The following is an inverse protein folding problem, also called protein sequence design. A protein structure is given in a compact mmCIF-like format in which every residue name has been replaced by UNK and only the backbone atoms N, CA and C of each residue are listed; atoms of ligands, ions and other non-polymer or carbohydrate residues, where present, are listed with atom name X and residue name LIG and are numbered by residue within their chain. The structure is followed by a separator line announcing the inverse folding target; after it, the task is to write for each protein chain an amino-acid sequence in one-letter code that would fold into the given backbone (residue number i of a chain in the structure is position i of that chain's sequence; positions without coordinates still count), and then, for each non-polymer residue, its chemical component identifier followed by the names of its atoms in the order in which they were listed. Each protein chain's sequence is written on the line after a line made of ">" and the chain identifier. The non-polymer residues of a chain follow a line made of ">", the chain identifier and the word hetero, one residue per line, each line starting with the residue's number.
data_IF_384654033339
#
_entry.id   IF_384654033339
#
_cell.length_a   1.000
_cell.length_b   1.000
_cell.length_c   1.000
_cell.angle_alpha   90.00
_cell.angle_beta   90.00
_cell.angle_gamma   90.00
#
_symmetry.space_group_name_H-M   'P 1'
#
loop_
_entity.id
_entity.type
_entity.pdbx_description
1 polymer ?
#
# COMPACT_ATOMS: atom_id res chain seq x y z
N UNK A 1 -20.23 6.72 -36.75
CA UNK A 1 -20.01 5.83 -35.53
C UNK A 1 -18.61 6.71 -35.13
N UNK A 2 -18.54 6.99 -34.11
CA UNK A 2 -17.50 7.83 -32.97
C UNK A 2 -16.50 6.43 -32.76
N UNK A 3 -15.37 6.27 -33.77
CA UNK A 3 -14.66 5.73 -33.09
C UNK A 3 -13.92 6.26 -31.89
N UNK A 4 -14.01 6.04 -30.33
CA UNK A 4 -13.26 6.53 -29.69
C UNK A 4 -11.88 6.65 -29.74
N UNK A 5 -11.63 7.78 -30.10
CA UNK A 5 -9.77 7.30 -29.97
C UNK A 5 -9.20 6.28 -28.80
N UNK A 6 -8.26 5.95 -28.48
CA UNK A 6 -7.82 5.41 -27.10
C UNK A 6 -7.68 6.47 -26.18
N UNK A 7 -7.38 7.88 -26.70
CA UNK A 7 -7.09 8.96 -25.75
C UNK A 7 -8.64 9.61 -25.02
N UNK A 8 -9.49 9.30 -25.88
CA UNK A 8 -11.03 10.26 -25.51
C UNK A 8 -11.29 8.94 -24.35
N UNK A 9 -10.97 7.83 -24.46
CA UNK A 9 -11.66 6.31 -23.70
C UNK A 9 -11.29 6.52 -22.19
N UNK A 10 -9.46 6.75 -22.23
CA UNK A 10 -8.77 7.21 -21.34
C UNK A 10 -8.94 8.39 -20.53
N UNK A 11 -8.87 9.14 -21.56
CA UNK A 11 -9.50 10.51 -20.67
C UNK A 11 -10.70 10.71 -19.29
N UNK A 12 -12.34 9.80 -20.64
CA UNK A 12 -13.18 9.36 -19.94
C UNK A 12 -12.99 8.90 -18.70
N UNK A 13 -12.51 7.41 -18.50
CA UNK A 13 -12.20 6.65 -17.52
C UNK A 13 -11.48 7.56 -16.43
N UNK A 14 -10.32 8.07 -16.67
CA UNK A 14 -9.76 9.15 -15.09
C UNK A 14 -10.53 9.87 -14.74
N UNK A 15 -11.52 10.74 -15.86
CA UNK A 15 -12.63 11.76 -15.06
C UNK A 15 -13.84 10.51 -14.66
N UNK A 16 -14.08 9.73 -14.48
CA UNK A 16 -15.08 8.60 -14.05
C UNK A 16 -14.95 7.58 -13.26
N UNK A 17 -13.70 7.49 -12.95
CA UNK A 17 -13.30 6.00 -12.57
C UNK A 17 -13.70 5.83 -10.83
N UNK A 18 -13.59 7.06 -10.14
CA UNK A 18 -14.16 7.45 -9.17
C UNK A 18 -15.29 7.26 -8.53
N UNK A 19 -16.33 7.61 -9.49
CA UNK A 19 -17.72 7.75 -9.02
C UNK A 19 -18.26 6.41 -9.39
N UNK A 20 -17.72 5.61 -9.48
CA UNK A 20 -18.15 3.82 -9.64
C UNK A 20 -17.73 3.20 -7.86
N UNK A 21 -18.78 2.82 -7.32
CA UNK A 21 -18.08 2.05 -6.28
C UNK A 21 -17.98 0.65 -6.46
N UNK A 22 -17.98 0.26 -7.56
CA UNK A 22 -17.18 -1.34 -7.78
C UNK A 22 -15.82 -0.82 -8.58
N UNK A 23 -15.26 -0.15 -8.58
CA UNK A 23 -14.40 0.49 -9.31
C UNK A 23 -13.31 0.45 -8.18
N UNK A 24 -14.08 1.42 -6.70
CA UNK A 24 -13.41 1.49 -5.50
C UNK A 24 -13.00 -0.21 -4.65
N UNK A 25 -14.32 -0.74 -4.70
CA UNK A 25 -13.84 -2.21 -4.26
C UNK A 25 -13.19 -2.92 -5.42
N UNK A 26 -13.46 -2.64 -6.68
CA UNK A 26 -11.87 -3.27 -7.44
C UNK A 26 -10.65 -3.17 -7.23
N UNK A 27 -10.45 -2.01 -6.84
CA UNK A 27 -8.95 -1.39 -6.57
C UNK A 27 -8.84 -1.98 -5.23
N UNK A 28 -9.49 -2.24 -4.22
CA UNK A 28 -8.78 -2.08 -2.97
C UNK A 28 -8.60 -3.94 -3.36
N UNK A 29 -9.23 -4.70 -3.90
CA UNK A 29 -9.66 -6.22 -3.84
C UNK A 29 -8.13 -6.46 -5.39
N UNK A 30 -7.58 -5.79 -6.15
CA UNK A 30 -6.58 -5.74 -6.47
C UNK A 30 -5.09 -5.52 -5.81
N UNK A 31 -5.63 -4.36 -5.29
CA UNK A 31 -4.25 -3.80 -4.75
C UNK A 31 -3.87 -4.79 -3.62
N UNK A 32 -5.05 -5.60 -2.92
CA UNK A 32 -4.60 -6.65 -2.33
C UNK A 32 -4.31 -8.09 -2.45
N UNK A 33 -4.84 -8.17 -3.79
CA UNK A 33 -4.39 -9.30 -4.84
C UNK A 33 -2.98 -9.20 -5.20
N UNK A 34 -2.54 -7.81 -5.99
CA UNK A 34 -1.13 -7.60 -5.82
C UNK A 34 -0.34 -7.37 -4.82
N UNK A 35 -0.28 -7.22 -3.38
CA UNK A 35 0.18 -7.34 -2.28
C UNK A 35 0.74 -8.73 -1.84
N UNK A 36 -0.82 -9.75 -1.91
CA UNK A 36 -0.17 -11.03 -1.47
C UNK A 36 0.53 -12.04 -2.51
N UNK A 37 0.19 -11.40 -3.56
CA UNK A 37 0.43 -12.70 -4.94
C UNK A 37 1.61 -12.53 -5.24
N UNK A 38 2.27 -10.94 -5.19
CA UNK A 38 3.65 -10.35 -5.82
C UNK A 38 3.91 -9.86 -4.68
N UNK A 39 4.84 -8.32 -4.96
CA UNK A 39 5.92 -7.99 -4.07
C UNK A 39 5.15 -7.04 -3.67
N UNK A 40 5.41 -6.03 -2.27
CA UNK A 40 5.49 -4.39 -2.03
C UNK A 40 5.62 -3.65 -3.39
N UNK A 41 6.56 -3.70 -4.22
CA UNK A 41 6.74 -2.84 -5.31
C UNK A 41 5.17 -3.00 -6.36
N UNK A 42 4.40 -4.03 -6.46
CA UNK A 42 3.97 -3.71 -7.96
C UNK A 42 2.53 -3.15 -6.78
N UNK A 43 2.61 -3.61 -5.71
CA UNK A 43 1.53 -2.81 -5.07
C UNK A 43 1.60 -1.08 -4.51
N UNK A 44 2.68 -0.80 -4.55
CA UNK A 44 4.34 0.34 -4.54
C UNK A 44 3.03 1.28 -6.13
N UNK A 45 3.52 0.30 -7.01
CA UNK A 45 3.36 1.02 -8.54
C UNK A 45 1.66 1.12 -8.28
N UNK A 46 0.87 0.28 -8.55
CA UNK A 46 -1.03 0.34 -8.48
C UNK A 46 -1.10 2.14 -7.48
N UNK A 47 -0.51 2.00 -6.25
CA UNK A 47 -0.61 3.54 -5.44
C UNK A 47 -0.17 4.65 -6.26
N UNK A 48 0.43 4.40 -7.28
CA UNK A 48 1.06 5.21 -8.02
C UNK A 48 0.69 6.00 -9.28
N UNK A 49 0.23 4.97 -9.78
CA UNK A 49 -0.91 5.04 -10.88
C UNK A 49 -1.94 5.92 -10.66
N UNK A 50 -2.30 5.20 -9.53
CA UNK A 50 -3.68 5.75 -8.83
C UNK A 50 -3.64 7.59 -8.42
N UNK A 51 -2.30 7.65 -7.82
CA UNK A 51 -2.06 9.08 -7.59
C UNK A 51 -2.16 10.27 -9.03
N UNK A 52 -1.60 9.30 -10.18
CA UNK A 52 -1.69 10.07 -11.43
C UNK A 52 -3.17 10.57 -11.59
N UNK A 53 -3.75 9.25 -11.59
CA UNK A 53 -5.36 9.49 -12.10
C UNK A 53 -6.09 10.51 -11.31
N UNK A 54 -5.25 10.49 -9.22
CA UNK A 54 -6.25 11.50 -9.01
C UNK A 54 -5.45 12.96 -9.53
N UNK A 55 -4.16 13.05 -10.14
CA UNK A 55 -3.74 14.18 -10.87
C UNK A 55 -4.41 14.97 -12.05
N UNK A 56 -5.21 13.98 -12.45
CA UNK A 56 -5.71 14.09 -13.79
C UNK A 56 -6.94 14.67 -13.60
N UNK A 57 -7.82 14.62 -12.16
CA UNK A 57 -9.08 14.30 -12.05
C UNK A 57 -8.90 16.17 -11.40
N UNK A 58 -7.93 16.25 -10.82
CA UNK A 58 -7.87 17.54 -9.64
C UNK A 58 -7.99 18.56 -10.66
N UNK A 59 -6.85 18.36 -11.76
CA UNK A 59 -6.62 19.55 -12.84
C UNK A 59 -7.15 19.59 -13.75
N UNK A 60 -7.37 18.93 -14.16
CA UNK A 60 -8.31 19.08 -15.52
C UNK A 60 -9.85 18.36 -15.17
N UNK A 61 -10.25 18.35 -14.28
CA UNK A 61 -11.93 18.10 -14.01
C UNK A 61 -12.37 19.08 -13.22
N UNK A 62 -11.55 19.23 -12.04
CA UNK A 62 -11.94 20.19 -10.82
C UNK A 62 -11.36 21.44 -11.28
N UNK A 63 -10.07 21.47 -12.20
CA UNK A 63 -9.45 22.97 -12.22
C UNK A 63 -8.75 23.64 -11.15
N UNK A 64 -8.37 22.40 -10.18
CA UNK A 64 -7.71 23.13 -8.99
C UNK A 64 -6.07 23.46 -9.59
N UNK A 65 -5.72 24.26 -8.32
CA UNK A 65 -4.32 25.62 -7.90
C UNK A 65 -3.21 23.81 -7.83
N UNK A 66 -2.21 23.84 -7.97
CA UNK A 66 -1.23 23.08 -7.51
C UNK A 66 -1.34 22.43 -6.29
N UNK A 67 -1.19 23.37 -5.45
CA UNK A 67 -1.23 23.28 -3.65
C UNK A 67 -2.57 22.20 -3.41
N UNK A 68 -3.59 22.46 -3.98
CA UNK A 68 -4.74 22.02 -3.31
C UNK A 68 -4.71 20.58 -4.64
N UNK A 69 -4.33 20.43 -5.50
CA UNK A 69 -4.14 19.34 -6.18
C UNK A 69 -3.29 18.44 -5.26
N UNK A 70 -1.92 18.57 -5.08
CA UNK A 70 -1.23 18.21 -3.91
C UNK A 70 -1.59 17.20 -3.08
N UNK A 71 -2.11 18.71 -2.47
CA UNK A 71 -3.35 17.99 -1.04
C UNK A 71 -4.64 16.58 -0.95
N UNK A 72 -5.01 17.19 -2.17
CA UNK A 72 -6.38 16.08 -2.63
C UNK A 72 -5.55 14.96 -3.03
N UNK A 73 -4.45 14.90 -3.82
CA UNK A 73 -3.40 13.12 -3.64
C UNK A 73 -3.48 12.48 -2.60
N UNK A 74 -2.43 13.53 -1.76
CA UNK A 74 -2.34 13.03 -0.55
C UNK A 74 -3.10 12.53 0.24
N UNK A 75 -4.36 12.96 0.70
CA UNK A 75 -5.64 12.49 1.16
C UNK A 75 -6.50 11.47 0.93
N UNK A 76 -6.00 11.64 -0.52
CA UNK A 76 -6.59 10.57 -1.24
C UNK A 76 -6.13 8.95 -1.50
N UNK A 77 -4.40 9.15 -1.54
CA UNK A 77 -3.49 8.10 -1.12
C UNK A 77 -3.16 7.55 -0.27
N UNK A 78 -3.61 8.76 1.26
CA UNK A 78 -2.79 8.21 2.33
C UNK A 78 -2.95 7.28 2.66
N UNK A 79 -4.33 6.49 2.97
CA UNK A 79 -4.64 4.85 3.34
C UNK A 79 -3.77 3.95 2.66
N UNK A 80 -3.67 4.05 1.02
CA UNK A 80 -2.69 3.21 0.82
C UNK A 80 -1.44 3.17 0.92
N UNK A 81 -0.87 4.55 1.19
CA UNK A 81 0.45 4.40 1.42
C UNK A 81 0.98 4.08 2.89
N UNK A 82 -0.37 4.16 4.07
CA UNK A 82 0.15 3.68 5.53
C UNK A 82 -0.19 2.00 5.33
N UNK A 83 -0.66 1.25 4.05
CA UNK A 83 -1.00 0.10 3.80
C UNK A 83 0.40 -0.59 3.39
N UNK A 84 0.88 0.39 2.44
CA UNK A 84 2.53 0.15 2.22
C UNK A 84 3.37 0.05 2.91
N UNK A 85 3.08 1.40 3.91
CA UNK A 85 4.49 1.07 4.97
C UNK A 85 4.20 0.17 6.10
N UNK A 86 3.22 -0.27 6.45
CA UNK A 86 2.97 -1.19 7.08
C UNK A 86 3.00 -2.77 6.55
N UNK A 87 3.00 -3.09 5.28
CA UNK A 87 3.64 -4.12 4.57
C UNK A 87 5.11 -4.35 4.76
N UNK A 88 5.74 -3.10 4.56
CA UNK A 88 7.16 -2.68 4.39
C UNK A 88 8.08 -3.32 5.94
N UNK A 89 7.21 -2.63 7.14
CA UNK A 89 7.47 -3.26 8.09
C UNK A 89 7.72 -4.87 8.81
N UNK A 90 6.36 -5.42 8.48
CA UNK A 90 6.06 -6.45 8.19
C UNK A 90 6.81 -7.38 7.11
N UNK A 91 7.54 -7.15 5.96
CA UNK A 91 8.81 -7.44 5.71
C UNK A 91 9.83 -7.65 6.34
N UNK A 92 10.44 -6.57 6.40
CA UNK A 92 11.85 -6.37 7.27
C UNK A 92 11.60 -7.34 8.74
N UNK A 93 10.87 -6.97 9.68
CA UNK A 93 10.65 -7.34 10.71
C UNK A 93 10.19 -9.10 11.05
N UNK A 94 9.52 -9.71 9.92
CA UNK A 94 9.63 -10.80 9.63
C UNK A 94 10.20 -11.68 8.74
N UNK A 95 11.46 -11.03 7.95
CA UNK A 95 11.99 -11.63 7.05
C UNK A 95 12.65 -12.98 7.72
N UNK A 96 12.83 -13.59 6.94
CA UNK A 96 13.55 -15.39 7.21
C UNK A 96 14.96 -14.85 7.87
N UNK A 97 15.14 -14.48 6.72
CA UNK A 97 16.90 -14.42 7.61
C UNK A 97 16.98 -13.90 8.41
N UNK A 98 16.41 -12.92 8.84
CA UNK A 98 16.37 -12.19 10.78
C UNK A 98 16.22 -12.97 11.66
N UNK A 99 15.20 -14.20 11.35
CA UNK A 99 14.23 -14.34 12.28
C UNK A 99 14.96 -15.43 13.04
N UNK A 100 16.19 -16.43 12.76
CA UNK A 100 16.84 -17.36 13.31
C UNK A 100 18.33 -18.10 12.62
N UNK A 101 19.32 -17.43 13.37
CA UNK A 101 20.73 -17.72 13.11
C UNK A 101 21.09 -18.90 13.42
N UNK A 102 20.03 -19.58 14.40
CA UNK A 102 20.95 -20.95 15.20
C UNK A 102 19.98 -22.37 15.36
N UNK A 103 19.64 -22.56 13.38
CA UNK A 103 19.35 -23.57 12.95
C UNK A 103 19.87 -24.72 12.16
N UNK A 104 20.23 -25.77 12.01
CA UNK A 104 21.07 -26.76 11.23
C UNK A 104 20.39 -26.72 9.83
N UNK A 105 21.00 -26.82 8.67
CA UNK A 105 20.46 -26.81 7.28
C UNK A 105 19.37 -28.37 6.93
N UNK A 106 19.47 -29.28 7.83
CA UNK A 106 18.04 -30.18 7.42
C UNK A 106 16.87 -29.76 8.01
N UNK A 107 16.74 -29.00 9.23
CA UNK A 107 15.94 -28.83 9.83
C UNK A 107 15.20 -27.31 9.24
N UNK A 108 16.33 -26.83 8.40
CA UNK A 108 15.95 -25.39 7.71
C UNK A 108 15.07 -25.79 7.13
N UNK A 109 14.64 -27.09 6.46
CA UNK A 109 13.80 -27.00 4.75
C UNK A 109 12.45 -27.62 5.52
N UNK A 110 12.68 -28.38 6.55
CA UNK A 110 10.99 -28.69 7.32
C UNK A 110 9.97 -27.43 7.59
N UNK A 111 10.89 -26.85 9.06
CA UNK A 111 10.66 -25.58 8.94
C UNK A 111 10.60 -24.72 7.95
N UNK A 112 10.83 -24.49 6.96
CA UNK A 112 10.62 -23.28 5.88
C UNK A 112 9.13 -23.89 5.81
N UNK A 113 8.62 -24.96 5.50
CA UNK A 113 7.79 -25.16 4.87
C UNK A 113 6.63 -25.24 5.96
N UNK A 114 6.71 -25.71 7.32
CA UNK A 114 5.57 -25.52 8.31
C UNK A 114 5.65 -23.69 8.50
N UNK A 115 7.07 -22.96 8.68
CA UNK A 115 6.82 -21.33 8.69
C UNK A 115 6.24 -21.12 7.38
N UNK A 116 6.29 -21.20 6.16
CA UNK A 116 5.45 -20.91 5.22
C UNK A 116 3.96 -21.31 5.09
N UNK A 117 3.62 -22.31 5.71
CA UNK A 117 1.96 -22.28 6.41
C UNK A 117 2.03 -21.36 7.64
N UNK A 118 2.89 -21.46 8.63
CA UNK A 118 2.71 -21.19 9.95
C UNK A 118 3.00 -19.40 10.01
N UNK A 119 3.63 -18.84 8.94
CA UNK A 119 3.59 -17.34 8.78
C UNK A 119 2.50 -17.00 7.78
N UNK A 120 2.28 -17.49 6.69
CA UNK A 120 0.87 -17.48 5.82
C UNK A 120 -0.15 -17.11 5.97
N UNK A 121 -0.67 -18.38 7.22
CA UNK A 121 -1.74 -18.29 8.11
C UNK A 121 -2.01 -17.02 8.61
N UNK A 122 -1.62 -17.06 9.72
CA UNK A 122 -1.33 -15.74 10.33
C UNK A 122 -0.97 -14.35 9.83
N UNK A 123 -0.76 -14.35 8.80
CA UNK A 123 -0.06 -13.02 7.69
C UNK A 123 -1.61 -12.88 6.95
N UNK A 124 -2.13 -13.67 6.69
CA UNK A 124 -3.39 -13.76 5.76
C UNK A 124 -4.31 -13.89 6.88
N UNK A 125 -4.40 -14.11 7.73
CA UNK A 125 -5.26 -13.77 8.91
C UNK A 125 -5.77 -12.77 9.61
N UNK A 126 -4.59 -12.30 9.57
CA UNK A 126 -4.47 -10.68 10.20
C UNK A 126 -4.50 -9.46 9.00
N UNK A 127 -3.84 -9.80 8.04
CA UNK A 127 -4.24 -9.01 6.71
C UNK A 127 -5.96 -9.31 6.33
N UNK A 128 -6.75 -10.20 6.28
CA UNK A 128 -8.11 -10.04 5.97
C UNK A 128 -8.71 -9.57 7.14
N UNK A 129 -8.70 -9.90 8.29
CA UNK A 129 -9.27 -9.03 9.41
C UNK A 129 -8.55 -7.45 9.39
N UNK A 130 -7.52 -7.46 8.89
CA UNK A 130 -7.31 -5.98 8.78
C UNK A 130 -7.92 -5.29 7.53
N UNK A 131 -8.02 -5.96 6.69
CA UNK A 131 -8.63 -5.69 5.23
C UNK A 131 -10.10 -5.31 5.63
N UNK A 132 -11.34 -6.17 6.71
CA UNK A 132 -12.12 -5.85 6.67
C UNK A 132 -12.41 -4.80 7.93
N UNK A 133 -11.17 -4.85 8.76
CA UNK A 133 -11.04 -3.18 9.04
C UNK A 133 -11.15 -1.83 8.47
N UNK A 134 -10.21 -2.13 7.63
CA UNK A 134 -9.89 -0.78 6.71
C UNK A 134 -11.03 -0.77 5.28
N UNK A 135 -11.73 -1.67 4.68
CA UNK A 135 -13.15 -1.83 4.29
C UNK A 135 -14.00 -1.53 4.74
N UNK A 136 -14.16 -1.46 5.93
CA UNK A 136 -15.25 -0.25 6.70
C UNK A 136 -14.72 1.36 6.92
N UNK A 137 -13.58 1.24 7.03
CA UNK A 137 -13.11 2.45 7.15
C UNK A 137 -13.08 3.52 5.85
N UNK A 138 -12.65 2.77 4.84
CA UNK A 138 -12.90 3.03 3.19
C UNK A 138 -14.10 3.73 3.02
N UNK A 139 -15.41 3.15 3.88
CA UNK A 139 -16.62 3.50 3.42
C UNK A 139 -17.17 4.69 4.20
N UNK A 140 -16.48 4.60 5.50
CA UNK A 140 -16.55 6.22 5.90
C UNK A 140 -15.93 7.22 5.18
N UNK A 141 -14.66 6.44 4.68
CA UNK A 141 -14.27 8.01 3.74
C UNK A 141 -14.54 8.55 1.99
N UNK A 142 -15.60 7.46 2.29
CA UNK A 142 -15.76 7.56 0.77
C UNK A 142 -17.17 8.95 0.98
N UNK A 143 -17.31 9.40 2.24
CA UNK A 143 -18.54 10.21 2.63
C UNK A 143 -17.60 11.53 2.84
N UNK A 144 -15.91 11.42 2.80
CA UNK A 144 -15.13 12.32 3.45
C UNK A 144 -15.13 13.47 1.81
N UNK A 145 -15.34 12.88 0.65
CA UNK A 145 -15.32 13.95 -0.50
C UNK A 145 -15.59 14.92 -1.07
N UNK A 146 -16.48 15.53 0.13
CA UNK A 146 -16.64 17.26 -0.18
C UNK A 146 -15.70 18.01 1.14
N UNK A 147 -14.84 17.44 1.78
CA UNK A 147 -14.23 18.20 2.66
C UNK A 147 -12.45 18.37 1.78
N UNK A 148 -12.25 18.68 0.39
CA UNK A 148 -10.93 18.89 0.10
C UNK A 148 -10.55 20.55 0.89
N UNK A 149 -11.75 21.44 1.59
CA UNK A 149 -11.31 22.09 2.28
C UNK A 149 -11.55 22.33 3.24
N UNK A 150 -11.75 21.57 4.03
CA UNK A 150 -11.94 21.50 5.77
C UNK A 150 -10.87 20.58 6.30
N UNK A 151 -10.93 20.97 7.51
CA UNK A 151 -9.07 20.76 8.62
C UNK A 151 -9.40 18.92 8.19
N UNK A 152 -7.98 18.69 8.29
CA UNK A 152 -7.47 17.27 8.47
C UNK A 152 -8.72 16.16 9.14
N UNK A 153 -9.05 15.03 8.94
CA UNK A 153 -9.93 14.50 9.57
C UNK A 153 -9.27 13.28 10.69
N UNK A 154 -9.81 13.00 11.62
CA UNK A 154 -9.70 12.14 12.42
C UNK A 154 -8.56 10.84 11.92
N UNK A 155 -9.06 10.40 10.70
CA UNK A 155 -8.38 9.62 9.76
C UNK A 155 -7.26 9.64 9.89
N UNK A 156 -7.18 10.72 8.64
CA UNK A 156 -5.71 11.02 7.99
C UNK A 156 -5.05 11.72 9.22
N UNK A 157 -5.24 11.96 10.38
CA UNK A 157 -4.28 12.10 11.68
C UNK A 157 -3.80 10.80 11.50
N UNK A 158 -4.50 9.81 12.48
CA UNK A 158 -4.35 8.26 12.63
C UNK A 158 -3.44 8.03 11.50
N UNK A 159 -3.51 7.89 9.96
CA UNK A 159 -2.38 7.47 9.08
C UNK A 159 -1.16 8.33 8.86
N UNK A 160 -0.92 9.73 9.30
CA UNK A 160 -0.08 10.25 9.69
C UNK A 160 0.61 9.48 11.05
N UNK A 161 -0.01 9.61 11.96
CA UNK A 161 0.82 8.81 12.81
C UNK A 161 1.56 7.68 12.90
N UNK A 162 0.58 6.50 11.58
CA UNK A 162 1.15 5.40 11.52
C UNK A 162 2.38 5.35 10.54
N UNK A 163 1.90 6.07 9.58
CA UNK A 163 3.40 6.51 8.69
C UNK A 163 4.90 6.83 9.73
N UNK A 164 4.56 7.60 10.53
CA UNK A 164 5.60 8.37 11.11
C UNK A 164 6.28 7.37 11.83
N UNK A 165 5.45 6.28 12.82
CA UNK A 165 5.72 5.15 13.32
C UNK A 165 6.35 4.17 12.31
N UNK A 166 5.63 3.94 11.56
CA UNK A 166 6.42 2.85 10.36
C UNK A 166 7.81 2.70 10.30
N UNK A 167 7.90 4.37 9.72
CA UNK A 167 9.08 5.29 9.41
C UNK A 167 10.42 5.02 10.31
N UNK A 168 9.47 4.74 11.76
CA UNK A 168 10.34 5.15 12.81
C UNK A 168 10.86 3.55 12.57
N UNK A 169 10.35 2.51 12.53
CA UNK A 169 10.34 1.26 12.98
C UNK A 169 11.17 0.73 12.31
N UNK A 170 11.36 1.22 10.63
CA UNK A 170 12.24 1.15 9.50
C UNK A 170 13.56 0.93 9.74
N UNK A 171 13.29 2.83 10.30
CA UNK A 171 15.25 3.64 10.32
C UNK A 171 15.89 2.57 11.31
N UNK A 172 15.00 2.50 12.40
CA UNK A 172 15.79 1.73 13.37
C UNK A 172 15.73 0.53 13.69
N UNK A 173 15.12 -0.31 12.69
CA UNK A 173 15.10 -1.53 12.32
C UNK A 173 16.47 -2.47 12.72
N UNK A 174 17.25 -1.61 12.42
CA UNK A 174 18.84 -2.38 11.94
C UNK A 174 19.80 -2.54 13.59
N UNK A 175 19.28 -1.47 14.49
CA UNK A 175 20.03 -1.79 15.78
C UNK A 175 18.50 -2.59 16.44
N UNK A 176 17.07 -2.74 16.43
CA UNK A 176 17.00 -3.32 17.33
C UNK A 176 16.50 -4.31 16.91
N UNK A 177 16.67 -5.26 15.37
CA UNK A 177 16.95 -6.64 15.40
C UNK A 177 18.52 -6.98 15.47
N UNK A 178 19.24 -6.35 15.98
CA UNK A 178 21.14 -6.28 15.61
C UNK A 178 21.38 -7.22 14.26
N UNK A 179 21.16 -6.66 13.37
CA UNK A 179 21.77 -6.70 11.98
C UNK A 179 21.71 -5.34 10.89
N UNK A 180 23.30 -5.37 10.22
CA UNK A 180 23.80 -4.63 9.38
C UNK A 180 22.84 -3.86 8.60
N UNK A 181 22.69 -3.03 8.78
CA UNK A 181 21.76 -1.98 7.37
C UNK A 181 22.05 -2.47 6.45
N UNK A 182 22.94 -3.18 5.62
CA UNK A 182 22.91 -4.01 4.23
C UNK A 182 21.69 -4.61 4.55
N UNK A 183 21.38 -5.98 5.41
CA UNK A 183 20.76 -7.06 5.08
C UNK A 183 19.27 -6.43 5.37
N UNK A 184 18.97 -5.00 6.14
CA UNK A 184 17.36 -4.32 5.47
C UNK A 184 17.62 -3.81 4.39
N UNK A 185 18.38 -2.92 3.72
CA UNK A 185 18.63 -2.86 2.76
C UNK A 185 18.27 -4.21 1.48
N UNK A 186 19.12 -5.08 1.51
CA UNK A 186 18.37 -6.07 0.88
C UNK A 186 16.86 -6.60 0.51
N UNK A 187 16.77 -6.41 2.05
CA UNK A 187 15.52 -6.59 2.04
C UNK A 187 13.99 -5.87 1.39
N UNK A 188 14.56 -4.71 1.75
CA UNK A 188 13.55 -3.47 1.12
C UNK A 188 13.92 -3.78 0.05
N UNK A 189 14.54 -3.82 -0.83
CA UNK A 189 15.11 -4.05 -2.28
C UNK A 189 14.64 -5.38 -2.85
N UNK A 190 14.38 -6.12 -2.44
CA UNK A 190 13.47 -7.22 -2.86
C UNK A 190 11.87 -7.23 -2.98
N UNK A 191 11.83 -6.52 -1.70
CA UNK A 191 10.21 -5.87 -1.42
C UNK A 191 9.47 -4.76 -2.92
N UNK A 192 10.65 -3.77 -2.75
CA UNK A 192 10.18 -2.50 -3.52
C UNK A 192 10.44 -2.77 -4.48
N UNK A 193 11.15 -4.00 -5.53
CA UNK A 193 10.92 -3.62 -7.17
C UNK A 193 10.25 -5.02 -7.24
N UNK A 194 9.53 -3.94 -8.26
CA UNK A 194 8.51 -5.06 -8.74
C UNK A 194 8.87 -6.08 -9.75
N UNK A 195 9.46 -6.03 -10.63
CA UNK A 195 10.33 -7.04 -11.42
C UNK A 195 11.42 -8.21 -10.83
N UNK A 196 11.54 -7.99 -9.25
CA UNK A 196 12.47 -9.18 -8.58
C UNK A 196 11.17 -9.93 -7.66
N UNK A 197 11.25 -10.93 -8.19
CA UNK A 197 10.08 -12.19 -8.01
C UNK A 197 10.96 -13.39 -7.14
#
# INVERSE_FOLDING_TARGET
>A
MYIPTLTNGFKHFAHTHDDLPAFHAGYLVLTLIAAAMFNLGVFGLLIFIHMLLDLFKYREVHGFGWKLTFEGIVRESLLDVTLLMIGLVFSVYLHHSIAFPGISGAMRAEITVIRMFGTLIPKMKILHNFLKIIAHVRHYLDHAHPHIRKHWSTVDRVCFWTLSFCSFLILFSAPILNVGYEKIGEILRLELIPWII
#
